data_IF_325027444000
#
_entry.id   IF_325027444000
#
_cell.length_a   1.000
_cell.length_b   1.000
_cell.length_c   1.000
_cell.angle_alpha   90.00
_cell.angle_beta   90.00
_cell.angle_gamma   90.00
#
_symmetry.space_group_name_H-M   'P 1'
#
loop_
_entity.id
_entity.type
_entity.pdbx_description
1 polymer ?
#
# COMPACT_ATOMS: atom_id res chain seq x y z
N UNK A 1 2.73 12.53 4.60
CA UNK A 1 2.39 11.35 4.67
C UNK A 1 1.07 11.01 4.35
N UNK A 2 0.32 10.00 3.86
CA UNK A 2 -1.04 9.71 3.34
C UNK A 2 -1.84 9.06 4.28
N UNK A 3 -3.16 8.57 4.09
CA UNK A 3 -3.76 7.95 4.21
C UNK A 3 -4.44 7.27 3.28
N UNK A 4 -4.85 5.54 3.27
CA UNK A 4 -6.08 5.49 2.83
C UNK A 4 -6.47 3.93 3.28
N UNK A 5 -7.12 3.28 1.94
CA UNK A 5 -7.81 1.83 2.36
C UNK A 5 -7.28 0.79 2.05
N UNK A 6 -6.76 -0.22 1.80
CA UNK A 6 -6.26 -1.58 0.63
C UNK A 6 -7.22 -1.87 0.39
N UNK A 7 -7.35 -1.46 -1.26
CA UNK A 7 -8.26 -1.77 -2.33
C UNK A 7 -8.61 -3.60 -2.46
N UNK A 8 -7.60 -4.05 -2.49
CA UNK A 8 -7.16 -4.94 -3.32
C UNK A 8 -5.02 -5.25 -2.77
N UNK A 9 -5.31 -6.59 -2.09
CA UNK A 9 -3.31 -7.30 -2.10
C UNK A 9 -3.83 -8.73 -2.25
N UNK A 10 -2.63 -8.93 -3.48
CA UNK A 10 -2.59 -10.10 -3.91
C UNK A 10 -0.98 -11.05 -3.22
N UNK A 11 -1.24 -11.62 -1.97
CA UNK A 11 -0.21 -11.75 -1.10
C UNK A 11 0.55 -13.00 -1.92
N UNK A 12 0.20 -14.00 -3.00
CA UNK A 12 0.84 -15.02 -3.59
C UNK A 12 2.10 -14.22 -4.56
N UNK A 13 1.53 -12.98 -4.75
CA UNK A 13 2.19 -12.29 -6.08
C UNK A 13 2.74 -11.13 -5.52
N UNK A 14 2.36 -10.42 -4.60
CA UNK A 14 3.05 -9.47 -3.20
C UNK A 14 2.93 -8.38 -4.09
N UNK A 15 1.89 -7.65 -4.42
CA UNK A 15 1.64 -6.71 -4.77
C UNK A 15 -0.16 -6.33 -4.35
N UNK A 16 -0.80 -4.99 -5.07
CA UNK A 16 -2.05 -4.62 -4.53
C UNK A 16 -1.81 -3.25 -4.92
N UNK A 17 -3.02 -2.74 -4.60
CA UNK A 17 -3.23 -1.33 -4.79
C UNK A 17 -4.19 -0.67 -3.27
N UNK A 18 -3.95 0.70 -3.02
CA UNK A 18 -4.49 1.60 -2.18
C UNK A 18 -5.04 2.51 -2.36
N UNK A 19 -6.47 2.36 -2.44
CA UNK A 19 -7.25 3.59 -2.59
C UNK A 19 -6.70 5.05 -1.45
N UNK A 20 -6.60 5.99 -2.32
CA UNK A 20 -6.49 7.53 -1.19
C UNK A 20 -7.63 7.75 -0.99
N UNK A 21 -8.12 8.23 0.03
CA UNK A 21 -9.27 9.41 0.42
C UNK A 21 -9.41 10.23 -0.61
N UNK A 22 -8.36 10.90 -1.32
CA UNK A 22 -8.49 11.65 -2.28
C UNK A 22 -7.60 11.75 -3.34
N UNK A 23 -7.76 11.24 -4.43
CA UNK A 23 -6.39 11.16 -5.53
C UNK A 23 -6.70 9.56 -6.29
N UNK A 24 -5.94 9.00 -7.27
CA UNK A 24 -6.02 7.64 -7.92
C UNK A 24 -5.67 6.78 -7.03
N UNK A 25 -5.72 5.21 -7.42
CA UNK A 25 -5.49 4.50 -6.82
C UNK A 25 -3.91 4.30 -6.37
N UNK A 26 -3.20 3.93 -5.78
CA UNK A 26 -1.76 4.27 -5.57
C UNK A 26 -1.37 2.28 -5.50
N UNK A 27 -0.21 2.34 -6.53
CA UNK A 27 0.53 1.07 -5.97
C UNK A 27 1.21 0.50 -5.33
N UNK A 28 0.89 -0.95 -4.50
CA UNK A 28 1.59 -0.80 -3.16
C UNK A 28 1.93 -2.77 -3.54
N UNK A 29 3.40 -2.72 -3.38
CA UNK A 29 4.44 -3.59 -3.17
C UNK A 29 4.61 -4.28 -2.08
N UNK A 30 4.87 -5.57 -1.76
CA UNK A 30 5.26 -6.28 -0.82
C UNK A 30 6.59 -5.61 0.10
N UNK A 31 7.78 -4.56 -0.41
CA UNK A 31 8.76 -4.39 -0.08
C UNK A 31 8.62 -3.47 0.60
N UNK A 32 7.96 -2.69 0.54
CA UNK A 32 7.18 -0.78 1.22
C UNK A 32 6.28 -1.32 2.34
N UNK A 33 6.13 -2.24 3.02
CA UNK A 33 5.32 -2.93 3.80
C UNK A 33 6.98 -2.74 5.12
N UNK A 34 6.46 -1.87 5.88
CA UNK A 34 7.07 -2.25 7.10
C UNK A 34 6.33 -2.90 8.35
N UNK A 35 6.33 -4.42 8.43
CA UNK A 35 6.37 -5.12 9.08
C UNK A 35 8.03 -6.62 8.78
N UNK A 36 8.30 -6.65 10.22
CA UNK A 36 9.10 -7.69 11.04
C UNK A 36 8.89 -9.44 10.00
N UNK A 37 7.63 -9.66 9.69
CA UNK A 37 7.19 -10.93 9.35
C UNK A 37 6.80 -10.64 8.39
N UNK A 38 5.88 -11.97 7.75
CA UNK A 38 5.50 -11.87 6.44
C UNK A 38 4.66 -10.58 5.93
N UNK A 39 5.13 -9.86 4.87
CA UNK A 39 4.85 -8.61 4.26
C UNK A 39 3.73 -9.05 3.52
N UNK A 40 1.97 -8.52 4.02
CA UNK A 40 1.06 -8.43 3.16
C UNK A 40 0.31 -7.65 4.39
N UNK A 41 -0.87 -7.09 2.94
CA UNK A 41 -2.20 -6.41 3.08
C UNK A 41 -3.30 -7.17 3.46
N UNK A 42 -4.59 -6.82 3.81
CA UNK A 42 -5.74 -7.24 3.63
C UNK A 42 -6.33 -6.59 2.77
N UNK A 43 -7.59 -6.55 2.03
CA UNK A 43 -8.55 -6.10 1.75
C UNK A 43 -9.22 -5.09 2.60
N UNK A 44 -9.21 -4.30 2.74
CA UNK A 44 -10.04 -3.04 3.86
C UNK A 44 -9.00 -2.60 4.73
N UNK A 45 -8.11 -2.82 5.26
CA UNK A 45 -7.35 -2.28 6.02
C UNK A 45 -6.97 -0.91 5.71
N UNK A 46 -6.55 -0.11 6.66
CA UNK A 46 -6.31 1.18 7.12
C UNK A 46 -4.90 1.03 6.99
N UNK A 47 -4.21 2.23 6.61
CA UNK A 47 -2.41 2.19 6.08
C UNK A 47 -2.11 3.66 6.04
N UNK A 48 -1.09 3.30 6.47
CA UNK A 48 -0.77 4.95 6.03
C UNK A 48 0.91 4.79 5.23
N UNK A 49 0.44 5.66 4.42
CA UNK A 49 2.11 5.98 3.14
C UNK A 49 2.57 6.70 2.94
N UNK A 50 3.83 6.94 2.23
CA UNK A 50 4.31 8.07 1.41
C UNK A 50 4.09 7.58 -0.08
N UNK A 51 3.89 8.60 -0.84
CA UNK A 51 3.75 8.40 -2.21
C UNK A 51 5.05 9.00 -3.01
N UNK A 52 5.13 8.00 -4.26
CA UNK A 52 6.32 8.09 -4.84
C UNK A 52 5.97 8.20 -6.02
N UNK A 53 6.55 8.75 -7.41
CA UNK A 53 6.45 8.45 -8.93
C UNK A 53 7.42 7.44 -8.89
N UNK A 54 7.16 6.48 -9.48
CA UNK A 54 7.87 5.30 -9.80
C UNK A 54 7.87 5.19 -11.35
N UNK A 55 8.59 4.52 -12.00
CA UNK A 55 8.52 4.52 -13.67
C UNK A 55 6.91 3.57 -13.91
N UNK A 56 5.89 2.92 -12.89
CA UNK A 56 4.49 2.72 -13.75
C UNK A 56 3.50 3.83 -12.90
N UNK A 57 4.15 4.89 -12.52
CA UNK A 57 2.63 5.68 -11.86
C UNK A 57 3.33 5.85 -10.35
N UNK A 58 2.09 6.06 -9.47
CA UNK A 58 2.42 6.33 -8.24
C UNK A 58 2.11 5.13 -7.22
N UNK A 59 3.34 4.81 -6.48
CA UNK A 59 3.72 3.96 -5.70
C UNK A 59 3.88 4.13 -4.21
N UNK A 60 3.26 3.70 -3.51
CA UNK A 60 3.27 3.52 -1.95
C UNK A 60 4.59 3.12 -1.43
N UNK A 61 5.01 3.54 -0.27
CA UNK A 61 6.46 3.33 0.27
C UNK A 61 6.34 3.53 1.93
N UNK A 62 6.96 2.76 2.43
CA UNK A 62 6.92 2.72 4.05
C UNK A 62 5.55 2.64 4.42
N UNK A 63 4.54 1.84 4.12
CA UNK A 63 3.43 1.42 3.77
C UNK A 63 3.34 1.18 5.56
N UNK A 64 2.49 1.36 6.45
CA UNK A 64 2.12 0.66 8.03
C UNK A 64 0.95 0.76 8.29
N UNK A 65 0.46 -0.59 8.44
CA UNK A 65 -0.76 -0.63 8.93
C UNK A 65 -1.59 -0.18 10.10
N UNK A 66 -2.73 0.95 9.81
CA UNK A 66 -3.07 1.37 11.32
C UNK A 66 -3.84 -0.07 11.75
N UNK A 67 -3.80 0.09 13.02
CA UNK A 67 -4.52 -0.18 14.14
C UNK A 67 -6.14 0.35 14.36
#
# INVERSE_FOLDING_TARGET
MTQGTVKWFNAEKGYGFISQDNGPDVFAHFSAIQSDGFKSLNEGDKVMFNIEEGQRGLQAVNITTLA
#
